data_IF_474041353653
#
_entry.id   IF_474041353653
#
_cell.length_a   1.000
_cell.length_b   1.000
_cell.length_c   1.000
_cell.angle_alpha   90.00
_cell.angle_beta   90.00
_cell.angle_gamma   90.00
#
_symmetry.space_group_name_H-M   'P 1'
#
loop_
_entity.id
_entity.type
_entity.pdbx_description
1 polymer ?
#
# COMPACT_ATOMS: atom_id res chain seq x y z
N UNK A 1 -28.69 -13.49 -2.93
CA UNK A 1 -27.75 -14.40 -2.56
C UNK A 1 -26.78 -14.26 -3.19
N UNK A 2 -25.04 -13.88 -2.45
CA UNK A 2 -24.10 -13.68 -2.91
C UNK A 2 -23.35 -15.14 -3.57
N UNK A 3 -23.31 -15.58 -4.70
CA UNK A 3 -22.57 -16.71 -5.16
C UNK A 3 -21.12 -15.93 -4.90
N UNK A 4 -20.62 -16.91 -3.86
CA UNK A 4 -18.93 -17.01 -3.49
C UNK A 4 -18.11 -17.73 -4.30
N UNK A 5 -17.82 -16.82 -5.26
CA UNK A 5 -16.73 -17.42 -6.44
C UNK A 5 -15.59 -18.57 -5.29
N UNK A 6 -14.71 -19.54 -5.91
CA UNK A 6 -14.45 -19.91 -5.26
C UNK A 6 -12.98 -20.01 -4.52
N UNK A 7 -12.80 -20.52 -3.49
CA UNK A 7 -12.08 -19.85 -2.09
C UNK A 7 -10.79 -20.03 -2.35
N UNK A 8 -9.94 -19.05 -1.99
CA UNK A 8 -8.81 -19.19 -1.55
C UNK A 8 -8.41 -19.60 -0.53
N UNK A 9 -7.05 -21.03 -0.86
CA UNK A 9 -6.87 -21.62 0.68
C UNK A 9 -5.52 -20.93 0.94
N UNK A 10 -5.41 -20.68 2.18
CA UNK A 10 -4.17 -20.27 2.91
C UNK A 10 -3.61 -21.97 3.08
N UNK A 11 -2.13 -21.94 2.07
CA UNK A 11 -1.23 -23.42 2.43
C UNK A 11 -0.23 -23.08 3.34
N UNK A 12 -0.11 -23.74 4.73
CA UNK A 12 1.03 -23.70 5.53
C UNK A 12 1.34 -25.01 5.77
N UNK A 13 2.52 -25.35 6.44
CA UNK A 13 3.08 -26.54 6.39
C UNK A 13 2.11 -27.07 7.33
N UNK A 14 1.73 -26.81 8.39
CA UNK A 14 0.77 -27.61 9.27
C UNK A 14 -1.03 -27.88 8.60
N UNK A 15 -0.92 -27.44 7.64
CA UNK A 15 -2.71 -27.65 6.92
C UNK A 15 -3.34 -26.45 5.86
N UNK A 16 -4.37 -26.66 5.66
CA UNK A 16 -5.17 -25.84 4.64
C UNK A 16 -6.45 -24.56 5.61
N UNK A 17 -5.92 -23.38 5.59
CA UNK A 17 -7.27 -22.65 6.20
C UNK A 17 -8.04 -21.79 5.13
N UNK A 18 -9.08 -22.29 5.11
CA UNK A 18 -10.09 -21.61 4.31
C UNK A 18 -9.99 -19.86 4.32
N UNK A 19 -10.00 -19.27 2.94
CA UNK A 19 -10.37 -17.66 2.71
C UNK A 19 -11.01 -17.70 1.82
N UNK A 20 -12.10 -16.31 2.36
CA UNK A 20 -12.83 -15.42 1.59
C UNK A 20 -12.62 -15.20 0.39
N UNK A 21 -13.29 -14.85 -0.18
CA UNK A 21 -13.00 -13.89 -1.69
C UNK A 21 -12.17 -12.66 -1.37
N UNK A 22 -12.46 -11.79 -0.41
CA UNK A 22 -12.01 -11.14 -0.15
C UNK A 22 -10.90 -11.47 1.27
N UNK A 23 -10.25 -12.61 1.10
CA UNK A 23 -9.14 -12.45 1.99
C UNK A 23 -9.17 -12.92 3.07
N UNK A 24 -10.51 -12.50 3.95
CA UNK A 24 -10.96 -13.27 5.85
C UNK A 24 -10.87 -14.50 5.45
N UNK A 25 -9.49 -15.06 6.63
CA UNK A 25 -9.78 -16.48 7.24
C UNK A 25 -10.49 -16.86 8.34
N UNK A 26 -10.90 -18.08 7.99
CA UNK A 26 -11.70 -18.79 8.76
C UNK A 26 -10.67 -19.29 10.30
N UNK A 27 -11.31 -18.90 11.35
CA UNK A 27 -10.50 -18.63 13.08
C UNK A 27 -11.07 -19.92 13.32
N UNK A 28 -11.56 -20.88 12.57
CA UNK A 28 -11.98 -22.00 13.33
C UNK A 28 -10.58 -23.17 12.91
N UNK A 29 -9.99 -22.75 11.14
CA UNK A 29 -9.22 -23.60 10.35
C UNK A 29 -7.93 -22.69 10.95
N UNK A 30 -7.89 -21.81 11.41
CA UNK A 30 -6.42 -21.20 11.87
C UNK A 30 -6.64 -21.87 13.54
N UNK A 31 -7.08 -21.66 14.15
CA UNK A 31 -7.62 -22.33 15.60
C UNK A 31 -6.77 -24.12 15.58
N UNK A 32 -7.30 -24.71 14.41
CA UNK A 32 -7.62 -25.95 14.02
C UNK A 32 -5.75 -26.46 13.20
N UNK A 33 -5.44 -25.70 12.39
CA UNK A 33 -4.55 -25.36 11.65
C UNK A 33 -3.05 -25.42 12.41
N UNK A 34 -3.09 -24.06 13.05
CA UNK A 34 -2.08 -23.38 13.39
C UNK A 34 -2.24 -23.46 14.93
N UNK A 35 -3.02 -24.00 15.82
CA UNK A 35 -3.26 -24.33 16.81
C UNK A 35 -3.10 -25.54 17.42
N UNK A 36 -3.23 -26.56 16.46
CA UNK A 36 -3.08 -27.93 16.94
C UNK A 36 -3.74 -28.21 17.71
N UNK A 37 -5.71 -27.85 17.56
CA UNK A 37 -6.61 -28.23 18.61
C UNK A 37 -7.70 -29.13 17.77
N UNK A 38 -7.85 -29.92 18.40
CA UNK A 38 -9.14 -30.83 18.05
C UNK A 38 -10.13 -30.27 17.97
N UNK A 39 -10.95 -29.84 19.23
CA UNK A 39 -12.36 -28.75 18.38
C UNK A 39 -11.51 -27.56 18.77
N UNK A 40 -11.80 -26.69 17.44
CA UNK A 40 -11.99 -25.27 17.03
C UNK A 40 -12.86 -24.38 18.22
N UNK A 41 -13.88 -24.84 17.71
CA UNK A 41 -15.28 -24.55 18.28
C UNK A 41 -15.22 -24.05 20.38
N UNK A 42 -14.68 -24.98 20.82
CA UNK A 42 -14.73 -24.70 21.89
C UNK A 42 -13.51 -23.93 22.18
N UNK A 43 -12.09 -23.99 21.99
CA UNK A 43 -11.38 -23.10 21.79
C UNK A 43 -11.57 -21.58 21.50
N UNK A 44 -12.11 -21.40 20.58
CA UNK A 44 -13.71 -20.42 20.30
C UNK A 44 -14.18 -19.40 21.07
N UNK A 45 -14.99 -20.38 21.82
CA UNK A 45 -15.55 -20.06 22.95
C UNK A 45 -14.84 -19.64 24.04
N UNK A 46 -14.31 -20.04 24.47
CA UNK A 46 -12.85 -19.69 25.55
C UNK A 46 -12.32 -18.65 25.46
N UNK A 47 -12.13 -18.10 24.20
CA UNK A 47 -11.21 -17.35 23.40
C UNK A 47 -12.08 -15.89 23.92
N UNK A 48 -13.64 -16.11 23.28
CA UNK A 48 -13.95 -14.88 23.92
C UNK A 48 -14.57 -14.92 24.94
N UNK A 49 -14.77 -16.04 25.53
CA UNK A 49 -14.92 -15.46 27.11
C UNK A 49 -14.14 -14.94 27.96
N UNK A 50 -13.04 -14.82 27.38
CA UNK A 50 -11.70 -14.44 28.03
C UNK A 50 -11.41 -13.32 27.29
N UNK A 51 -11.52 -13.07 26.37
CA UNK A 51 -11.23 -11.56 25.12
C UNK A 51 -12.48 -11.20 24.66
N UNK A 52 -13.28 -10.86 25.10
CA UNK A 52 -15.00 -10.50 24.22
C UNK A 52 -14.73 -9.60 23.21
N UNK A 53 -13.61 -8.68 23.66
CA UNK A 53 -13.17 -7.73 22.20
C UNK A 53 -13.00 -8.70 20.46
N UNK A 54 -12.16 -9.90 20.67
CA UNK A 54 -12.31 -10.89 19.76
C UNK A 54 -13.78 -10.82 18.59
N UNK A 55 -14.87 -10.64 19.23
CA UNK A 55 -16.02 -10.59 18.87
C UNK A 55 -16.26 -9.36 17.85
N UNK A 56 -15.72 -8.30 17.81
CA UNK A 56 -15.61 -7.47 17.35
C UNK A 56 -14.52 -6.95 16.29
N UNK A 57 -14.01 -8.31 16.25
CA UNK A 57 -12.64 -8.31 15.05
C UNK A 57 -13.42 -9.80 14.11
N UNK A 58 -13.84 -10.10 14.16
CA UNK A 58 -14.56 -11.79 13.37
C UNK A 58 -15.91 -11.39 12.70
N UNK A 59 -16.11 -11.58 11.56
CA UNK A 59 -17.48 -11.41 11.02
C UNK A 59 -17.69 -12.81 10.65
N UNK A 60 -19.09 -13.53 10.42
CA UNK A 60 -19.97 -14.63 11.19
C UNK A 60 -20.06 -15.02 9.19
N UNK A 61 -19.61 -16.06 8.55
CA UNK A 61 -19.89 -16.30 7.10
C UNK A 61 -20.44 -18.12 7.17
N UNK A 62 -20.66 -18.52 5.95
CA UNK A 62 -20.95 -19.72 5.98
C UNK A 62 -20.02 -20.10 4.52
N UNK A 63 -19.49 -21.31 4.89
CA UNK A 63 -18.76 -21.80 3.88
C UNK A 63 -19.33 -23.18 2.91
N UNK A 64 -19.24 -22.88 1.69
CA UNK A 64 -19.90 -24.04 0.61
C UNK A 64 -19.27 -25.15 1.45
N UNK A 65 -20.08 -26.37 1.52
CA UNK A 65 -19.79 -27.45 1.85
C UNK A 65 -21.60 -28.04 2.57
N UNK A 66 -21.38 -29.49 2.85
CA UNK A 66 -21.83 -30.07 3.74
C UNK A 66 -22.11 -29.79 5.38
N UNK A 67 -23.29 -29.30 5.60
CA UNK A 67 -23.67 -28.68 7.35
C UNK A 67 -23.54 -27.09 7.31
N UNK A 68 -23.53 -26.16 5.95
CA UNK A 68 -23.58 -24.90 6.57
C UNK A 68 -23.72 -23.97 7.23
N UNK A 69 -22.85 -24.68 8.33
CA UNK A 69 -22.86 -23.70 9.75
C UNK A 69 -21.87 -22.11 9.62
N UNK A 70 -22.60 -21.47 10.08
CA UNK A 70 -21.66 -20.24 10.68
C UNK A 70 -20.11 -20.11 11.22
N UNK A 71 -19.46 -19.82 10.36
CA UNK A 71 -18.31 -19.98 10.76
C UNK A 71 -17.67 -19.00 10.55
N UNK A 72 -17.09 -18.10 12.17
CA UNK A 72 -16.17 -17.06 12.01
C UNK A 72 -15.11 -16.31 11.60
N UNK A 73 -14.83 -15.57 10.79
CA UNK A 73 -14.16 -15.64 10.05
C UNK A 73 -13.17 -14.16 10.52
N UNK A 74 -11.53 -13.87 10.30
CA UNK A 74 -10.79 -12.57 10.80
C UNK A 74 -11.18 -11.44 9.80
N UNK A 75 -11.91 -10.19 9.96
CA UNK A 75 -12.11 -9.42 9.19
C UNK A 75 -11.13 -8.78 8.01
N UNK A 76 -9.90 -8.80 8.93
CA UNK A 76 -8.92 -8.73 8.05
C UNK A 76 -7.40 -9.03 8.79
N UNK A 77 -6.37 -8.98 8.22
CA UNK A 77 -4.68 -9.72 8.40
C UNK A 77 -4.48 -9.10 10.36
N UNK A 78 -4.73 -7.60 10.48
CA UNK A 78 -4.69 -7.69 11.48
C UNK A 78 -5.37 -8.44 12.61
N UNK A 79 -6.75 -8.25 12.42
CA UNK A 79 -7.88 -9.47 13.16
C UNK A 79 -7.23 -10.53 13.11
N UNK A 80 -6.75 -11.52 11.84
CA UNK A 80 -6.45 -12.78 12.10
C UNK A 80 -4.66 -12.99 13.05
N UNK A 81 -3.87 -11.79 12.77
CA UNK A 81 -2.87 -12.00 13.72
C UNK A 81 -3.10 -11.49 15.25
N UNK A 82 -3.63 -10.49 15.64
CA UNK A 82 -4.64 -10.68 16.93
C UNK A 82 -4.93 -11.96 17.91
N UNK A 83 -6.15 -12.38 16.61
CA UNK A 83 -6.68 -13.93 17.59
C UNK A 83 -5.41 -14.53 17.40
N UNK A 84 -4.61 -14.73 16.68
CA UNK A 84 -3.44 -15.84 17.06
C UNK A 84 -2.74 -15.93 18.08
N UNK A 85 -2.36 -14.27 18.29
CA UNK A 85 -1.48 -13.92 19.91
C UNK A 85 -2.17 -14.33 20.56
N UNK A 86 -3.58 -14.48 20.87
CA UNK A 86 -5.00 -14.60 21.73
C UNK A 86 -4.78 -16.12 22.62
N UNK A 87 -4.26 -17.11 21.23
CA UNK A 87 -4.30 -18.72 21.05
C UNK A 87 -3.65 -19.00 22.20
N UNK A 88 -3.98 -20.06 23.12
CA UNK A 88 -3.56 -20.84 24.35
C UNK A 88 -2.61 -21.79 23.47
N UNK A 89 -1.84 -22.34 24.50
CA UNK A 89 -0.45 -23.44 24.33
C UNK A 89 0.33 -23.05 23.59
N UNK A 90 1.18 -24.35 23.00
CA UNK A 90 2.63 -23.76 22.47
C UNK A 90 2.66 -22.68 21.07
N UNK A 91 1.52 -23.01 20.43
CA UNK A 91 1.39 -22.16 18.86
C UNK A 91 1.10 -20.82 19.19
N UNK A 92 0.04 -20.41 20.08
CA UNK A 92 0.30 -18.39 20.74
C UNK A 92 1.29 -18.27 21.18
N UNK A 93 1.97 -18.88 21.82
CA UNK A 93 3.53 -18.79 23.00
C UNK A 93 4.42 -18.58 21.48
N UNK A 94 4.82 -19.70 20.95
CA UNK A 94 5.63 -19.40 19.39
C UNK A 94 5.21 -18.37 18.52
N UNK A 95 3.93 -18.00 18.47
CA UNK A 95 4.09 -17.07 17.61
C UNK A 95 4.21 -15.42 18.09
N UNK A 96 3.67 -15.54 19.33
CA UNK A 96 3.86 -14.21 20.45
C UNK A 96 5.70 -14.05 20.48
N UNK A 97 6.37 -14.71 20.60
CA UNK A 97 7.62 -14.69 20.64
C UNK A 97 8.36 -14.91 19.17
N UNK A 98 8.13 -15.39 18.02
CA UNK A 98 7.90 -14.51 16.69
C UNK A 98 8.05 -13.35 16.56
N UNK A 99 7.00 -12.81 16.83
CA UNK A 99 6.44 -11.67 16.69
C UNK A 99 7.35 -10.20 17.58
N UNK A 100 7.40 -10.87 18.81
CA UNK A 100 8.25 -9.60 19.93
C UNK A 100 9.88 -10.17 18.72
N UNK A 101 10.29 -11.15 18.70
CA UNK A 101 11.43 -11.05 18.09
C UNK A 101 11.56 -10.45 16.42
N UNK A 102 10.60 -10.24 15.67
CA UNK A 102 10.61 -10.03 14.64
C UNK A 102 10.38 -8.19 15.03
N UNK A 103 10.00 -8.09 16.09
CA UNK A 103 9.38 -6.01 16.41
C UNK A 103 10.64 -5.83 17.34
N UNK A 104 11.61 -6.38 17.77
CA UNK A 104 12.73 -5.83 18.46
C UNK A 104 13.81 -5.86 17.28
N UNK A 105 14.04 -7.07 16.32
CA UNK A 105 14.48 -6.50 14.96
C UNK A 105 14.33 -5.66 14.50
N UNK A 106 12.87 -4.86 14.07
CA UNK A 106 12.59 -4.06 13.55
C UNK A 106 13.23 -2.33 14.20
N UNK A 107 13.23 -2.57 15.91
CA UNK A 107 13.78 -1.59 16.92
C UNK A 107 15.12 -1.12 16.29
N UNK A 108 15.72 -2.20 16.30
CA UNK A 108 17.17 -2.38 16.80
C UNK A 108 18.19 -2.32 15.34
N UNK A 109 17.68 -2.62 14.43
CA UNK A 109 18.15 -2.67 12.93
C UNK A 109 16.58 -2.77 11.53
N UNK A 110 15.88 -1.45 11.43
CA UNK A 110 15.24 -1.54 10.55
C UNK A 110 15.36 -1.94 9.13
N UNK A 111 16.55 -1.71 8.73
CA UNK A 111 17.28 -1.79 7.65
C UNK A 111 17.40 -3.34 7.14
N UNK A 112 17.95 -4.12 8.21
CA UNK A 112 17.97 -5.72 7.90
C UNK A 112 16.70 -6.15 7.72
N UNK A 113 15.59 -5.95 8.76
CA UNK A 113 13.84 -6.29 8.29
C UNK A 113 13.61 -5.51 6.88
N UNK A 114 14.19 -4.71 6.48
CA UNK A 114 13.78 -4.48 5.07
C UNK A 114 14.32 -4.56 4.29
N UNK A 115 15.64 -5.03 4.47
CA UNK A 115 16.64 -5.93 3.10
C UNK A 115 15.77 -8.04 3.21
N UNK A 116 15.09 -8.11 3.71
CA UNK A 116 14.53 -9.65 4.18
C UNK A 116 13.37 -9.54 3.97
N UNK A 117 12.75 -8.35 3.57
CA UNK A 117 11.74 -7.91 2.96
C UNK A 117 11.28 -7.63 1.42
N UNK A 118 12.61 -7.40 0.87
CA UNK A 118 13.06 -7.23 -0.48
C UNK A 118 13.39 -8.09 -1.07
N UNK A 119 14.13 -8.88 -0.29
CA UNK A 119 14.46 -10.54 -0.95
C UNK A 119 13.52 -11.34 -1.42
N UNK A 120 12.01 -11.17 -0.55
CA UNK A 120 11.07 -12.34 -0.66
C UNK A 120 10.17 -11.22 -2.07
N UNK A 121 10.37 -10.11 -2.40
CA UNK A 121 9.60 -9.23 -3.25
C UNK A 121 9.93 -10.27 -4.36
N UNK A 122 8.55 -10.37 -5.95
CA UNK A 122 9.05 -9.86 -7.06
C UNK A 122 9.70 -9.32 -7.78
N UNK A 123 10.51 -9.34 -8.89
CA UNK A 123 11.05 -8.31 -9.57
C UNK A 123 10.54 -7.33 -9.69
N UNK A 124 9.20 -7.54 -10.36
CA UNK A 124 8.30 -6.11 -10.54
C UNK A 124 7.79 -5.55 -9.22
N UNK A 125 7.59 -5.83 -8.13
CA UNK A 125 7.77 -5.44 -6.76
C UNK A 125 8.87 -4.78 -6.54
N UNK A 126 9.76 -5.61 -6.67
CA UNK A 126 11.29 -4.58 -6.11
C UNK A 126 11.49 -3.45 -6.92
N UNK A 127 11.09 -3.68 -8.76
CA UNK A 127 11.55 -2.22 -9.19
C UNK A 127 10.59 -1.38 -8.91
N UNK A 128 9.05 -1.53 -8.60
CA UNK A 128 8.12 -0.81 -8.19
C UNK A 128 8.68 0.19 -7.00
N UNK A 129 8.99 -0.67 -5.60
CA UNK A 129 9.72 0.06 -4.44
C UNK A 129 10.77 0.95 -4.88
N UNK A 130 11.69 0.49 -6.01
CA UNK A 130 12.49 1.51 -5.83
C UNK A 130 12.46 2.78 -6.44
N UNK A 131 11.31 2.52 -7.85
CA UNK A 131 11.01 3.66 -8.50
C UNK A 131 9.82 4.64 -7.04
N UNK A 132 9.42 4.04 -6.50
CA UNK A 132 8.48 4.67 -5.45
C UNK A 132 9.33 5.64 -4.67
N UNK A 133 10.89 4.70 -4.19
CA UNK A 133 11.32 5.89 -2.94
C UNK A 133 12.17 6.65 -4.18
N UNK A 134 12.56 6.22 -5.10
CA UNK A 134 13.39 7.36 -5.90
C UNK A 134 12.17 8.96 -5.99
N UNK A 135 11.06 8.29 -6.50
CA UNK A 135 10.23 9.12 -6.90
C UNK A 135 9.98 10.23 -5.37
N UNK A 136 9.96 9.73 -4.20
CA UNK A 136 10.01 10.01 -3.16
C UNK A 136 11.18 10.98 -2.73
N UNK A 137 12.32 10.60 -2.96
CA UNK A 137 13.52 11.57 -2.92
C UNK A 137 13.38 12.74 -3.91
N UNK A 138 12.96 12.54 -4.71
CA UNK A 138 12.48 13.71 -5.97
C UNK A 138 11.48 14.39 -5.77
N UNK A 139 10.72 14.64 -4.87
CA UNK A 139 9.18 14.91 -4.00
C UNK A 139 9.82 16.16 -3.54
N UNK A 140 10.94 15.08 -2.52
CA UNK A 140 11.38 15.98 -0.99
C UNK A 140 12.07 17.34 -2.27
N UNK A 141 13.25 16.97 -2.51
CA UNK A 141 13.67 18.02 -3.50
C UNK A 141 12.99 19.34 -4.25
N UNK A 142 12.10 18.29 -4.73
CA UNK A 142 11.22 19.38 -6.09
C UNK A 142 10.09 20.16 -4.63
N UNK A 143 9.51 19.79 -3.23
CA UNK A 143 9.12 20.75 -2.47
C UNK A 143 9.96 21.77 -1.41
N UNK A 144 11.10 21.17 -1.35
CA UNK A 144 12.31 22.23 -0.67
C UNK A 144 12.36 23.09 -1.70
N UNK A 145 12.55 22.84 -2.79
CA UNK A 145 12.58 24.14 -4.13
C UNK A 145 11.46 25.10 -4.12
N UNK A 146 10.29 24.26 -4.32
CA UNK A 146 9.16 25.68 -4.07
C UNK A 146 9.08 26.27 -2.86
N UNK A 147 9.49 25.81 -1.34
CA UNK A 147 9.62 26.21 -0.41
C UNK A 147 10.59 27.48 -0.76
N UNK A 148 11.60 27.42 -1.58
CA UNK A 148 12.91 28.18 -1.67
C UNK A 148 12.33 29.65 -2.53
N UNK A 149 11.74 29.18 -3.47
CA UNK A 149 11.19 29.95 -4.27
C UNK A 149 9.63 30.95 -4.03
N UNK A 150 9.22 30.81 -2.47
CA UNK A 150 8.41 31.24 -1.99
C UNK A 150 7.00 30.71 -2.35
N UNK A 151 6.77 29.40 -2.61
CA UNK A 151 5.59 29.21 -2.88
C UNK A 151 5.00 28.88 -1.39
N UNK A 152 4.03 29.26 -1.46
CA UNK A 152 3.21 29.21 -0.29
C UNK A 152 1.52 28.32 -0.19
N UNK A 153 1.21 28.10 0.78
CA UNK A 153 -0.47 27.59 0.89
C UNK A 153 -0.75 26.98 -0.24
N UNK A 154 -1.75 27.19 -0.49
CA UNK A 154 -2.38 26.10 -2.20
C UNK A 154 -1.36 25.97 -3.14
N UNK A 155 -0.48 26.99 -3.31
CA UNK A 155 0.60 26.92 -4.45
C UNK A 155 1.10 25.60 -4.45
N UNK A 156 1.21 24.68 -3.46
CA UNK A 156 1.84 23.44 -3.68
C UNK A 156 1.31 22.56 -4.25
N UNK A 157 -0.55 22.70 -4.22
CA UNK A 157 -1.25 21.73 -4.90
C UNK A 157 -1.10 22.06 -6.44
N UNK A 158 -0.98 23.38 -6.49
CA UNK A 158 -1.35 23.90 -8.08
C UNK A 158 0.16 23.67 -8.55
N UNK A 159 1.06 23.89 -7.91
CA UNK A 159 2.48 23.22 -8.31
C UNK A 159 2.28 21.83 -8.82
N UNK A 160 1.61 21.04 -7.96
CA UNK A 160 1.80 19.07 -7.80
C UNK A 160 0.65 19.01 -9.17
N UNK A 161 -0.14 19.66 -9.56
CA UNK A 161 -1.36 19.97 -10.54
C UNK A 161 -1.12 19.58 -11.79
N UNK A 162 0.34 21.23 -11.80
CA UNK A 162 0.83 21.64 -12.86
C UNK A 162 1.79 20.48 -13.51
N UNK A 163 2.17 19.79 -12.44
CA UNK A 163 2.55 18.86 -13.07
C UNK A 163 1.74 17.09 -13.86
N UNK A 164 1.15 17.08 -12.49
CA UNK A 164 0.45 16.00 -13.03
C UNK A 164 -0.62 16.11 -14.31
N UNK A 165 -1.30 17.05 -14.61
CA UNK A 165 -1.94 17.28 -15.56
C UNK A 165 -1.65 17.26 -17.00
N UNK A 166 -0.24 17.64 -17.24
CA UNK A 166 0.48 17.37 -18.55
C UNK A 166 0.92 15.85 -18.87
N UNK A 167 1.15 15.08 -17.59
CA UNK A 167 2.08 14.23 -17.16
C UNK A 167 1.08 13.09 -17.39
N UNK A 168 -0.37 12.91 -16.59
CA UNK A 168 -0.95 11.99 -16.33
C UNK A 168 -2.47 12.06 -16.96
N UNK A 169 -2.68 13.36 -17.31
CA UNK A 169 -3.80 13.80 -18.06
C UNK A 169 -4.84 13.88 -17.09
N UNK A 170 -4.52 14.15 -15.89
CA UNK A 170 -5.45 14.38 -14.61
C UNK A 170 -4.94 15.63 -13.03
N UNK A 171 -5.71 16.03 -13.01
CA UNK A 171 -5.12 16.77 -11.49
C UNK A 171 -5.08 15.44 -10.35
N UNK A 172 -4.89 15.77 -9.09
CA UNK A 172 -3.93 15.01 -8.12
C UNK A 172 -5.91 15.03 -7.47
N UNK A 173 -6.93 14.99 -7.19
CA UNK A 173 -8.24 15.16 -6.98
C UNK A 173 -9.33 14.27 -7.71
N UNK A 174 -8.82 14.01 -8.95
CA UNK A 174 -9.32 13.59 -10.29
C UNK A 174 -8.86 12.25 -10.02
N UNK A 175 -7.18 11.99 -9.90
CA UNK A 175 -6.61 10.96 -9.93
C UNK A 175 -7.11 10.30 -8.54
N UNK A 176 -6.93 10.96 -7.23
CA UNK A 176 -7.16 10.13 -5.83
C UNK A 176 -8.81 9.62 -5.95
N UNK A 177 -9.85 9.97 -6.57
CA UNK A 177 -11.37 10.02 -7.31
C UNK A 177 -11.29 8.88 -7.39
N UNK A 178 -10.77 8.35 -8.77
CA UNK A 178 -10.70 7.58 -9.70
C UNK A 178 -10.27 6.38 -9.36
N UNK A 179 -9.07 6.27 -8.14
CA UNK A 179 -8.13 5.05 -7.86
C UNK A 179 -9.51 4.76 -6.41
N UNK A 180 -10.15 5.56 -5.95
CA UNK A 180 -10.66 5.22 -4.63
C UNK A 180 -12.03 4.65 -5.36
N UNK A 181 -12.71 4.87 -6.27
CA UNK A 181 -13.83 4.45 -7.13
C UNK A 181 -13.49 3.09 -7.53
N UNK A 182 -12.20 2.86 -8.66
CA UNK A 182 -11.96 1.24 -9.19
C UNK A 182 -11.53 0.38 -8.06
N UNK A 183 -10.75 0.77 -7.04
CA UNK A 183 -9.95 -0.31 -5.50
C UNK A 183 -11.39 -0.04 -4.40
N UNK A 184 -12.44 0.56 -4.51
CA UNK A 184 -13.57 0.72 -3.01
C UNK A 184 -12.63 0.98 -2.11
N UNK A 185 -12.08 1.89 -1.70
CA UNK A 185 -10.86 2.67 -0.96
C UNK A 185 -11.84 3.68 -0.66
N UNK A 186 -11.80 3.96 1.06
CA UNK A 186 -11.88 5.44 1.19
C UNK A 186 -11.08 6.23 1.29
N UNK A 187 -11.76 7.18 0.70
CA UNK A 187 -10.94 8.40 -0.21
C UNK A 187 -9.93 9.35 0.71
N UNK A 188 -10.05 9.53 1.74
CA UNK A 188 -9.36 10.09 2.79
C UNK A 188 -7.82 9.09 2.65
N UNK A 189 -7.78 7.39 2.83
CA UNK A 189 -6.66 7.08 2.91
C UNK A 189 -6.25 6.85 1.29
N UNK A 190 -6.26 7.47 0.42
CA UNK A 190 -5.73 7.16 -0.90
C UNK A 190 -4.19 8.11 -1.05
N UNK A 191 -3.65 7.88 -1.31
CA UNK A 191 -2.30 8.85 -2.08
C UNK A 191 -2.07 7.99 -3.47
N UNK A 192 -2.02 8.55 -4.54
CA UNK A 192 -2.23 8.84 -5.86
C UNK A 192 -0.95 7.74 -6.30
N UNK A 193 0.31 8.14 -5.47
CA UNK A 193 1.71 7.67 -5.93
C UNK A 193 1.27 6.32 -5.63
N UNK A 194 1.18 5.68 -4.77
CA UNK A 194 1.09 4.52 -4.52
C UNK A 194 0.53 3.40 -5.03
N UNK A 195 -0.17 3.86 -6.06
CA UNK A 195 -1.28 3.37 -7.22
C UNK A 195 -0.41 3.96 -8.31
N UNK A 196 0.19 4.33 -9.03
CA UNK A 196 1.16 4.68 -9.55
C UNK A 196 1.87 3.61 -10.74
N UNK A 197 1.76 3.27 -11.62
CA UNK A 197 2.65 2.30 -13.02
C UNK A 197 4.59 2.58 -12.07
N UNK A 198 4.94 2.04 -12.82
CA UNK A 198 6.56 2.05 -12.40
C UNK A 198 6.55 3.94 -13.66
N UNK A 199 5.97 3.45 -14.75
CA UNK A 199 6.33 4.00 -15.99
C UNK A 199 6.36 6.10 -15.43
N UNK A 200 4.69 5.69 -14.84
CA UNK A 200 4.02 6.93 -14.47
C UNK A 200 5.06 7.39 -13.12
N UNK A 201 5.54 6.93 -12.28
CA UNK A 201 6.34 7.24 -11.25
C UNK A 201 7.48 7.94 -12.04
N UNK A 202 8.22 7.08 -12.56
CA UNK A 202 9.40 7.80 -13.76
C UNK A 202 9.01 8.83 -14.25
N UNK A 203 7.94 9.24 -14.74
CA UNK A 203 7.93 10.26 -15.83
C UNK A 203 7.17 11.64 -14.67
N UNK A 204 6.56 11.33 -13.76
CA UNK A 204 6.48 12.24 -13.18
C UNK A 204 7.37 13.02 -12.02
N UNK A 205 8.36 11.76 -11.76
CA UNK A 205 9.82 12.10 -11.23
C UNK A 205 10.55 13.20 -11.77
N UNK A 206 10.54 12.70 -13.12
CA UNK A 206 11.68 13.08 -14.59
C UNK A 206 11.10 14.66 -14.60
N UNK A 207 9.83 14.56 -14.38
CA UNK A 207 9.37 16.25 -14.91
C UNK A 207 9.49 17.05 -13.43
N UNK A 208 9.32 16.34 -12.01
CA UNK A 208 9.63 17.45 -11.27
C UNK A 208 11.29 17.56 -11.19
N UNK A 209 12.16 16.75 -11.58
CA UNK A 209 13.26 16.91 -11.72
C UNK A 209 14.22 18.20 -12.34
N UNK A 210 13.23 18.22 -13.87
CA UNK A 210 13.81 19.24 -14.70
C UNK A 210 12.63 20.36 -14.24
N UNK A 211 12.02 20.40 -13.80
CA UNK A 211 11.30 21.50 -12.93
C UNK A 211 11.77 22.09 -11.82
N UNK A 212 12.82 21.40 -11.12
CA UNK A 212 13.97 21.88 -10.29
C UNK A 212 14.58 22.75 -10.95
N UNK A 213 15.65 21.99 -12.03
CA UNK A 213 16.27 22.70 -12.50
C UNK A 213 16.14 23.76 -13.28
N UNK A 214 14.92 24.05 -14.43
CA UNK A 214 13.99 24.99 -14.60
C UNK A 214 14.21 26.31 -13.44
N UNK A 215 13.44 25.81 -12.13
CA UNK A 215 13.66 26.72 -11.43
C UNK A 215 14.74 27.38 -10.56
N UNK A 216 15.86 26.86 -10.95
CA UNK A 216 17.27 27.06 -10.28
C UNK A 216 18.03 28.20 -11.20
N UNK A 217 17.90 27.85 -12.95
CA UNK A 217 17.98 28.74 -13.84
C UNK A 217 16.81 30.26 -14.16
N UNK A 218 16.04 30.24 -13.26
CA UNK A 218 15.48 31.25 -13.70
C UNK A 218 15.03 32.28 -12.60
N UNK A 219 15.12 33.33 -12.29
CA UNK A 219 14.89 34.55 -11.12
C UNK A 219 13.74 34.35 -11.24
N UNK A 220 12.53 33.91 -10.59
CA UNK A 220 10.96 33.80 -10.27
C UNK A 220 10.66 33.48 -9.08
N UNK A 221 9.96 34.46 -8.34
CA UNK A 221 9.70 33.52 -6.77
C UNK A 221 7.63 34.05 -6.94
N UNK A 222 7.33 33.50 -5.86
CA UNK A 222 5.73 32.87 -5.57
C UNK A 222 5.02 32.03 -6.52
N UNK A 223 3.52 32.01 -5.85
CA UNK A 223 3.28 30.63 -6.85
C UNK A 223 2.69 31.18 -8.07
N UNK A 224 2.44 31.98 -8.57
CA UNK A 224 2.37 31.96 -10.25
C UNK A 224 3.03 32.04 -11.21
N UNK A 225 4.49 32.78 -10.85
CA UNK A 225 6.07 32.74 -11.13
C UNK A 225 6.35 31.10 -11.81
N UNK A 226 5.98 30.39 -9.99
CA UNK A 226 6.69 29.11 -9.95
C UNK A 226 5.89 28.01 -10.77
N UNK A 227 4.66 28.10 -10.42
CA UNK A 227 3.52 27.72 -11.41
C UNK A 227 3.64 27.06 -12.80
N UNK A 228 4.06 28.47 -13.33
CA UNK A 228 4.51 28.87 -14.87
C UNK A 228 5.50 27.95 -15.37
N UNK A 229 6.61 27.74 -14.36
CA UNK A 229 7.58 27.17 -14.87
C UNK A 229 7.57 26.01 -14.84
N UNK A 230 6.92 25.22 -13.32
CA UNK A 230 6.74 23.88 -13.11
C UNK A 230 5.70 23.20 -14.65
N UNK A 231 4.60 24.19 -14.61
CA UNK A 231 3.94 23.68 -15.91
C UNK A 231 4.61 23.51 -17.46
N UNK A 232 5.08 24.64 -17.32
CA UNK A 232 6.19 24.23 -18.78
C UNK A 232 7.45 23.65 -18.99
N UNK A 233 7.71 22.99 -18.04
CA UNK A 233 8.66 21.88 -17.26
C UNK A 233 7.79 20.54 -17.54
N UNK A 234 6.74 20.39 -17.21
CA UNK A 234 5.59 19.06 -17.39
C UNK A 234 5.72 18.80 -18.44
N UNK A 235 4.99 19.90 -19.64
CA UNK A 235 4.36 20.15 -20.71
C UNK A 235 6.27 19.95 -21.78
N UNK A 236 7.28 20.12 -21.55
CA UNK A 236 8.07 19.53 -22.26
C UNK A 236 8.78 18.30 -22.06
N UNK A 237 8.51 17.92 -20.67
CA UNK A 237 8.47 16.34 -20.72
C UNK A 237 7.73 15.60 -21.54
N UNK A 238 6.66 15.92 -21.38
CA UNK A 238 5.47 15.04 -21.94
C UNK A 238 5.52 15.34 -22.97
N UNK A 239 6.55 16.45 -24.42
CA UNK A 239 6.38 16.51 -25.30
C UNK A 239 7.63 15.24 -25.82
N UNK A 240 8.53 15.19 -24.90
CA UNK A 240 9.60 14.34 -25.22
C UNK A 240 9.27 12.96 -24.85
N UNK A 241 8.31 12.18 -24.17
CA UNK A 241 7.57 11.19 -24.14
C UNK A 241 6.80 10.99 -24.93
N UNK A 242 6.07 11.74 -25.91
CA UNK A 242 5.54 12.07 -26.98
C UNK A 242 5.84 11.44 -28.13
N UNK A 243 6.88 11.65 -28.19
CA UNK A 243 8.44 12.11 -29.14
C UNK A 243 8.39 12.69 -30.20
N UNK A 244 7.57 13.72 -29.68
CA UNK A 244 7.67 15.14 -30.45
C UNK A 244 8.73 16.13 -30.04
N UNK A 245 9.68 15.86 -29.77
CA UNK A 245 10.56 16.33 -29.50
C UNK A 245 11.49 15.52 -29.61
N UNK A 246 12.89 15.60 -30.84
CA UNK A 246 14.23 14.72 -30.83
C UNK A 246 15.30 15.16 -30.11
N UNK A 247 16.16 14.43 -29.58
CA UNK A 247 16.68 14.79 -28.02
C UNK A 247 17.80 14.45 -29.39
N UNK A 248 18.96 15.23 -29.23
CA UNK A 248 19.67 15.37 -30.34
C UNK A 248 20.75 14.54 -29.66
N UNK A 249 21.39 13.09 -30.19
CA UNK A 249 22.58 12.49 -29.68
C UNK A 249 21.75 11.55 -29.00
N UNK A 250 20.68 10.95 -28.96
CA UNK A 250 19.85 9.34 -28.76
C UNK A 250 19.61 9.00 -30.39
N UNK A 251 20.57 7.83 -31.06
CA UNK A 251 20.13 6.98 -31.76
C UNK A 251 20.32 6.09 -31.20
#
# INVERSE_FOLDING_TARGET
MANLSPQSIWTCDSGQIRVTSNGQPSVFDMIKTLGGKKNPRQVYSDLIARHPEVVQKVDSLRFPGRGQQETPVAKNKEAAFYILGLLPGTAGRSYREQAAKMFTAFLDNPSSVAAAAIERMTEDEQERLEARLKGKRTRHTFTDALKTYDVVKQGYAHCTNAIYVPILGSDARQLKNKIAEEKNLVLKSVNPRDHFTVQQLTDVETAERVAVGQLERNTVGGNPGVERIVRKSAEYVRKILDGDIDIPGIV
#
